data_IF_436558113002
#
_entry.id   IF_436558113002
#
_cell.length_a   1.000
_cell.length_b   1.000
_cell.length_c   1.000
_cell.angle_alpha   90.00
_cell.angle_beta   90.00
_cell.angle_gamma   90.00
#
_symmetry.space_group_name_H-M   'P 1'
#
loop_
_entity.id
_entity.type
_entity.pdbx_description
1 polymer ?
#
# COMPACT_ATOMS: atom_id res chain seq x y z
N UNK A 1 8.42 19.56 -16.26
CA UNK A 1 7.26 18.80 -15.55
C UNK A 1 7.16 17.48 -15.96
N UNK A 2 8.40 16.91 -16.82
CA UNK A 2 8.47 15.65 -17.24
C UNK A 2 9.44 15.40 -16.65
N UNK A 3 10.33 15.94 -15.70
CA UNK A 3 11.34 15.36 -14.55
C UNK A 3 10.79 14.49 -13.83
N UNK A 4 9.39 14.65 -13.28
CA UNK A 4 9.03 13.96 -11.98
C UNK A 4 8.34 12.72 -12.69
N UNK A 5 8.08 12.57 -13.80
CA UNK A 5 6.76 11.91 -14.39
C UNK A 5 7.77 10.05 -14.46
N UNK A 6 9.13 10.10 -14.45
CA UNK A 6 9.66 8.53 -13.82
C UNK A 6 9.57 8.08 -12.36
N UNK A 7 9.89 9.30 -11.81
CA UNK A 7 9.87 8.72 -10.30
C UNK A 7 8.49 8.79 -9.41
N UNK A 8 7.68 9.01 -10.00
CA UNK A 8 5.91 9.11 -9.71
C UNK A 8 5.49 7.49 -10.48
N UNK A 9 6.38 7.48 -11.45
CA UNK A 9 5.88 5.95 -12.36
C UNK A 9 6.51 4.70 -10.85
N UNK A 10 7.72 5.02 -10.78
CA UNK A 10 8.47 4.37 -9.72
C UNK A 10 7.92 4.08 -8.64
N UNK A 11 7.43 5.00 -7.91
CA UNK A 11 6.83 5.24 -6.51
C UNK A 11 5.58 4.40 -6.67
N UNK A 12 4.76 4.70 -7.35
CA UNK A 12 3.13 4.14 -7.89
C UNK A 12 3.89 2.11 -7.90
N UNK A 13 4.75 2.18 -8.80
CA UNK A 13 4.85 0.57 -8.52
C UNK A 13 5.72 -0.25 -7.69
N UNK A 14 6.39 0.63 -7.05
CA UNK A 14 7.31 0.11 -5.72
C UNK A 14 5.98 0.25 -4.65
N UNK A 15 4.79 0.93 -4.15
CA UNK A 15 4.27 0.93 -3.64
C UNK A 15 3.18 -0.20 -3.63
N UNK A 16 2.84 -0.65 -5.05
CA UNK A 16 1.79 -1.70 -5.38
C UNK A 16 2.38 -2.72 -5.27
N UNK A 17 4.07 -2.77 -5.73
CA UNK A 17 4.86 -4.47 -5.21
C UNK A 17 4.56 -4.36 -4.04
N UNK A 18 4.94 -3.02 -3.17
CA UNK A 18 4.85 -3.84 -1.37
C UNK A 18 3.73 -3.70 -0.70
N UNK A 19 2.90 -3.63 -0.81
CA UNK A 19 1.13 -3.77 -1.04
C UNK A 19 0.53 -4.70 -0.97
N UNK A 20 1.44 -5.37 -2.58
CA UNK A 20 0.98 -6.72 -3.28
C UNK A 20 1.63 -7.87 -2.25
N UNK A 21 2.92 -7.68 -1.77
CA UNK A 21 3.77 -8.88 -1.13
C UNK A 21 3.23 -8.97 0.40
N UNK A 22 3.40 -7.34 1.36
CA UNK A 22 2.27 -8.10 2.36
C UNK A 22 0.74 -8.94 2.12
N UNK A 23 0.21 -8.31 0.88
CA UNK A 23 -1.40 -9.18 0.98
C UNK A 23 -0.92 -10.74 0.78
N UNK A 24 0.32 -10.73 -0.40
CA UNK A 24 0.25 -12.12 -0.82
C UNK A 24 1.26 -13.18 0.49
N UNK A 25 1.38 -12.44 1.33
CA UNK A 25 2.38 -13.15 2.34
C UNK A 25 0.75 -13.69 3.78
N UNK A 26 -0.09 -12.59 3.70
CA UNK A 26 -0.81 -12.51 4.64
C UNK A 26 -2.05 -13.41 4.11
N UNK A 27 -2.46 -14.08 2.50
CA UNK A 27 -2.84 -14.86 1.86
C UNK A 27 -2.34 -16.39 2.19
N UNK A 28 -1.09 -16.20 2.03
CA UNK A 28 -0.58 -17.40 1.73
C UNK A 28 -0.38 -18.35 3.89
N UNK A 29 -0.43 -16.91 4.35
CA UNK A 29 -0.46 -17.75 6.13
C UNK A 29 -1.73 -17.62 6.88
N UNK A 30 -2.69 -17.53 5.79
CA UNK A 30 -3.78 -18.21 5.80
C UNK A 30 -5.40 -16.67 6.08
N UNK A 31 -5.04 -15.72 5.89
CA UNK A 31 -5.68 -14.33 5.95
C UNK A 31 -5.65 -14.30 4.48
N UNK A 32 -6.78 -14.54 3.64
CA UNK A 32 -7.54 -14.39 2.59
C UNK A 32 -8.04 -12.82 2.55
N UNK A 33 -8.63 -11.95 3.43
CA UNK A 33 -9.47 -10.66 3.59
C UNK A 33 -8.67 -9.84 2.63
N UNK A 34 -7.47 -9.54 2.21
CA UNK A 34 -6.97 -9.06 1.10
C UNK A 34 -7.46 -9.23 -0.20
N UNK A 35 -7.49 -10.75 -0.14
CA UNK A 35 -7.98 -11.80 -1.70
C UNK A 35 -9.35 -11.15 -1.94
N UNK A 36 -10.25 -11.65 -0.83
CA UNK A 36 -11.61 -11.62 -1.18
C UNK A 36 -12.06 -9.89 -1.08
N UNK A 37 -11.03 -9.37 -0.83
CA UNK A 37 -11.15 -7.27 -0.77
C UNK A 37 -10.84 -7.09 -1.87
N UNK A 38 -10.41 -7.81 -3.45
CA UNK A 38 -9.53 -6.96 -4.25
C UNK A 38 -8.12 -6.56 -4.31
N UNK A 39 -7.58 -6.74 -3.09
CA UNK A 39 -6.45 -6.40 -2.99
C UNK A 39 -5.30 -6.60 -3.19
N UNK A 40 -5.66 -8.02 -3.14
CA UNK A 40 -4.25 -9.24 -3.62
C UNK A 40 -4.04 -8.91 -5.47
N UNK A 41 -3.64 -7.70 -5.31
CA UNK A 41 -3.60 -7.25 -6.90
C UNK A 41 -2.48 -5.90 -7.53
N UNK A 42 -1.72 -6.77 -8.60
CA UNK A 42 -0.85 -5.69 -8.92
C UNK A 42 -1.35 -4.05 -10.09
N UNK A 43 -2.91 -4.33 -9.51
CA UNK A 43 -3.52 -2.60 -10.09
C UNK A 43 -3.15 -1.62 -9.12
N UNK A 44 -2.39 -0.70 -9.07
CA UNK A 44 -2.12 0.18 -8.97
C UNK A 44 -3.39 1.52 -7.96
N UNK A 45 -4.30 1.40 -9.07
CA UNK A 45 -5.91 1.59 -8.50
C UNK A 45 -6.02 1.07 -7.35
N UNK A 46 -6.15 -0.08 -6.66
CA UNK A 46 -6.56 -0.42 -5.30
C UNK A 46 -5.31 -0.09 -4.71
N UNK A 47 -4.83 0.18 -4.86
CA UNK A 47 -3.50 0.76 -3.69
C UNK A 47 -3.97 2.17 -3.27
N UNK A 48 -4.39 2.84 -3.89
CA UNK A 48 -4.90 4.65 -3.63
C UNK A 48 -5.67 4.66 -3.04
N UNK A 49 -4.75 6.21 -1.58
CA UNK A 49 -6.42 6.29 -0.64
C UNK A 49 -6.30 7.64 -1.02
N UNK A 50 -7.38 7.83 -1.30
CA UNK A 50 -7.79 9.50 -2.19
C UNK A 50 -7.66 10.45 -1.20
N UNK A 51 -7.42 10.17 0.01
CA UNK A 51 -6.74 11.67 1.18
C UNK A 51 -5.23 11.65 0.90
N UNK A 52 -4.84 10.49 1.21
CA UNK A 52 -3.32 10.25 1.57
C UNK A 52 -2.34 10.18 0.70
N UNK A 53 -2.67 9.55 -0.86
CA UNK A 53 -2.12 9.73 -2.42
C UNK A 53 -2.29 10.76 -2.86
N UNK A 54 -4.08 11.55 -2.96
CA UNK A 54 -4.33 12.69 -3.85
C UNK A 54 -4.63 13.85 -2.91
N UNK A 55 -5.82 13.99 -2.59
CA UNK A 55 -5.53 14.94 -1.78
C UNK A 55 -4.75 15.96 -0.86
N UNK A 56 -4.33 15.40 -0.20
CA UNK A 56 -2.64 15.92 1.10
C UNK A 56 -1.79 16.12 -0.03
N UNK A 57 -1.18 15.20 -0.82
CA UNK A 57 0.16 16.17 -1.76
C UNK A 57 -0.51 17.34 -1.87
N UNK A 58 -1.72 16.94 -2.89
CA UNK A 58 -2.20 18.17 -3.63
C UNK A 58 -2.30 19.22 -2.68
N UNK A 59 -2.46 19.67 -1.63
CA UNK A 59 -3.04 20.46 -0.62
C UNK A 59 -1.26 21.12 -0.10
N UNK A 60 -0.82 20.55 -0.03
CA UNK A 60 0.97 20.41 0.48
C UNK A 60 1.89 21.13 -0.47
N UNK A 61 1.42 21.06 -1.74
CA UNK A 61 2.03 21.36 -3.00
C UNK A 61 0.97 23.00 -3.41
N UNK A 62 -0.13 22.95 -3.18
CA UNK A 62 -0.80 24.68 -3.29
C UNK A 62 -0.43 25.45 -2.21
N UNK A 63 -0.32 25.39 -0.79
CA UNK A 63 0.22 26.00 0.11
C UNK A 63 1.90 26.29 0.12
N UNK A 64 2.44 25.36 -0.94
CA UNK A 64 3.71 25.19 -1.14
C UNK A 64 4.53 24.95 0.53
N UNK A 65 4.12 24.00 0.90
CA UNK A 65 4.68 23.34 1.96
C UNK A 65 6.12 22.82 1.48
N UNK A 66 7.06 23.18 2.58
CA UNK A 66 8.72 22.82 2.47
C UNK A 66 8.95 21.07 2.44
N UNK A 67 7.88 20.37 2.89
CA UNK A 67 7.44 19.00 3.10
C UNK A 67 6.22 18.48 1.96
N UNK A 68 6.82 17.25 1.35
CA UNK A 68 5.88 16.66 0.83
C UNK A 68 5.48 15.11 1.22
N UNK A 69 4.10 14.57 1.87
CA UNK A 69 4.28 13.06 2.10
C UNK A 69 2.96 13.31 2.24
N UNK A 70 2.36 11.74 1.67
CA UNK A 70 1.42 11.29 1.91
C UNK A 70 1.49 9.70 1.88
N UNK A 71 0.42 8.97 1.86
CA UNK A 71 0.51 7.33 2.27
C UNK A 71 -0.36 6.62 0.94
N UNK A 72 -0.35 5.48 0.98
CA UNK A 72 -0.86 4.30 0.08
C UNK A 72 -2.30 4.03 1.07
N UNK A 73 -3.46 3.15 0.49
CA UNK A 73 -4.14 2.48 1.10
C UNK A 73 -4.06 0.82 1.67
N UNK A 74 -3.37 1.03 2.40
CA UNK A 74 -2.72 -0.38 3.36
C UNK A 74 -3.51 -1.16 3.33
N UNK A 75 -2.75 -2.74 2.95
CA UNK A 75 -3.36 -3.86 3.11
C UNK A 75 -3.78 -4.18 4.38
N UNK A 76 -5.34 -4.88 4.39
CA UNK A 76 -6.43 -4.83 5.35
C UNK A 76 -5.68 -6.53 5.81
N UNK A 77 -5.49 -6.75 6.96
CA UNK A 77 -4.98 -8.02 7.92
C UNK A 77 -5.97 -8.24 8.46
N UNK A 78 -6.60 -9.71 8.73
CA UNK A 78 -6.93 -10.38 10.16
C UNK A 78 -6.36 -11.45 10.93
N UNK A 79 -6.02 -10.73 12.10
CA UNK A 79 -5.11 -11.44 12.85
C UNK A 79 -6.06 -13.26 13.10
N UNK A 80 -7.42 -12.54 13.37
CA UNK A 80 -7.55 -14.13 13.76
C UNK A 80 -8.00 -14.97 12.91
N UNK A 81 -7.65 -14.77 11.51
CA UNK A 81 -7.17 -15.74 10.33
C UNK A 81 -5.73 -16.61 10.40
N UNK A 82 -5.07 -16.11 11.12
CA UNK A 82 -3.71 -16.06 11.03
C UNK A 82 -3.12 -17.50 11.96
N UNK A 83 -2.48 -18.26 11.63
CA UNK A 83 -1.98 -19.33 12.00
C UNK A 83 -1.12 -19.49 13.12
N UNK A 84 -0.01 -18.32 13.59
CA UNK A 84 0.65 -17.85 14.27
C UNK A 84 0.57 -16.78 14.45
N UNK A 85 -0.21 -15.61 15.01
CA UNK A 85 -0.58 -14.36 15.07
C UNK A 85 0.95 -13.29 15.09
N UNK A 86 1.99 -14.01 16.19
CA UNK A 86 2.86 -12.92 16.53
C UNK A 86 4.14 -13.18 15.47
N UNK A 87 4.03 -14.59 14.98
CA UNK A 87 5.23 -14.64 13.78
C UNK A 87 4.50 -14.06 12.29
N UNK A 88 3.43 -14.76 12.18
CA UNK A 88 2.67 -14.11 10.59
C UNK A 88 2.60 -12.48 10.67
N UNK A 89 2.14 -12.02 11.75
CA UNK A 89 2.20 -10.13 11.52
C UNK A 89 3.86 -9.70 11.33
N UNK A 90 4.73 -10.23 12.07
CA UNK A 90 5.95 -9.74 11.27
C UNK A 90 6.42 -10.27 10.37
N UNK A 91 6.43 -11.52 9.53
CA UNK A 91 6.40 -11.95 7.94
C UNK A 91 5.59 -11.12 7.60
N UNK A 92 4.36 -10.50 7.58
CA UNK A 92 3.80 -9.75 6.62
C UNK A 92 4.07 -8.48 6.57
N UNK A 93 4.74 -7.71 7.61
CA UNK A 93 5.10 -6.65 8.01
C UNK A 93 6.87 -6.16 7.10
N UNK A 94 7.49 -7.66 7.34
CA UNK A 94 8.60 -7.80 6.23
C UNK A 94 8.41 -8.25 5.03
N UNK A 95 6.93 -8.00 4.17
CA UNK A 95 6.77 -8.56 2.93
C UNK A 95 7.43 -7.09 2.03
#
# INVERSE_FOLDING_TARGET
MYQFLPQIILLLFAITVHEYAHAYVADKRGDDTARLMGRLTLNPIAHIDMFGTVLLPMMLIITRSPILFGWAKPVPINPHRLSNMRKDVMLIGLA
#
